data_IF_793536418896
#
_entry.id   IF_793536418896
#
_cell.length_a   1.000
_cell.length_b   1.000
_cell.length_c   1.000
_cell.angle_alpha   90.00
_cell.angle_beta   90.00
_cell.angle_gamma   90.00
#
_symmetry.space_group_name_H-M   'P 1'
#
loop_
_entity.id
_entity.type
_entity.pdbx_description
1 polymer ?
#
# COMPACT_ATOMS: atom_id res chain seq x y z
N UNK A 1 -3.88 28.97 17.43
CA UNK A 1 -4.99 28.87 18.25
C UNK A 1 -5.22 27.80 19.05
N UNK A 2 -5.59 28.08 19.96
CA UNK A 2 -5.92 27.03 21.28
C UNK A 2 -6.60 25.68 21.13
N UNK A 3 -6.05 25.20 21.96
CA UNK A 3 -6.80 23.49 22.12
C UNK A 3 -8.33 23.67 21.78
N UNK A 4 -8.56 24.55 22.86
CA UNK A 4 -10.71 24.55 22.39
C UNK A 4 -11.14 24.56 21.54
N UNK A 5 -10.58 25.49 20.93
CA UNK A 5 -11.14 26.06 19.61
C UNK A 5 -10.70 25.08 18.50
N UNK A 6 -9.71 24.32 18.09
CA UNK A 6 -9.26 23.60 17.55
C UNK A 6 -10.42 21.89 17.65
N UNK A 7 -10.22 21.59 19.12
CA UNK A 7 -11.65 20.59 19.57
C UNK A 7 -12.85 21.01 18.91
N UNK A 8 -13.60 22.22 18.88
CA UNK A 8 -14.52 22.51 18.90
C UNK A 8 -14.88 23.18 17.04
N UNK A 9 -13.61 23.34 16.49
CA UNK A 9 -13.99 22.95 15.14
C UNK A 9 -13.74 21.77 14.57
N UNK A 10 -13.17 20.48 15.21
CA UNK A 10 -13.14 19.37 14.84
C UNK A 10 -14.60 18.82 14.87
N UNK A 11 -15.19 18.99 16.35
CA UNK A 11 -16.57 18.15 16.13
C UNK A 11 -17.80 18.89 14.99
N UNK A 12 -17.16 19.96 14.89
CA UNK A 12 -17.88 20.84 13.70
C UNK A 12 -17.95 20.03 12.53
N UNK A 13 -16.63 20.22 11.97
CA UNK A 13 -15.96 18.91 11.20
C UNK A 13 -15.64 17.81 10.68
N UNK A 14 -16.87 16.86 11.11
CA UNK A 14 -16.76 15.26 11.27
C UNK A 14 -16.77 14.66 10.10
N UNK A 15 -17.41 15.46 9.46
CA UNK A 15 -17.96 15.08 7.91
C UNK A 15 -16.91 15.69 6.57
N UNK A 16 -16.08 16.75 7.24
CA UNK A 16 -15.03 17.50 6.17
C UNK A 16 -13.84 17.30 6.87
N UNK A 17 -12.64 16.86 5.80
CA UNK A 17 -11.20 17.18 5.78
C UNK A 17 -10.96 18.25 6.76
N UNK A 18 -10.29 18.16 7.69
CA UNK A 18 -10.08 19.21 8.23
C UNK A 18 -8.18 18.89 8.82
N UNK A 19 -7.37 20.04 8.57
CA UNK A 19 -6.11 20.31 8.66
C UNK A 19 -5.51 21.04 9.54
N UNK A 20 -4.88 21.04 11.26
CA UNK A 20 -4.58 21.45 11.62
C UNK A 20 -3.20 21.79 11.63
N UNK A 21 -2.66 22.87 11.72
CA UNK A 21 -1.21 22.48 11.38
C UNK A 21 -0.78 24.04 12.42
N UNK A 22 0.33 23.38 13.16
CA UNK A 22 0.80 24.11 14.08
C UNK A 22 2.42 23.90 14.11
N UNK A 23 2.84 25.90 13.86
CA UNK A 23 4.37 25.92 14.19
C UNK A 23 4.83 26.61 15.05
N UNK A 24 6.22 26.39 15.98
CA UNK A 24 6.92 27.07 16.77
C UNK A 24 8.37 27.01 16.50
N UNK A 25 8.68 28.23 16.07
CA UNK A 25 10.06 28.18 15.77
C UNK A 25 10.54 27.43 14.24
N UNK A 26 11.42 26.56 14.86
CA UNK A 26 11.83 25.34 13.82
C UNK A 26 10.99 24.36 13.96
N UNK A 27 9.91 23.77 14.37
CA UNK A 27 9.16 23.12 14.49
C UNK A 27 7.46 22.87 14.11
N UNK A 28 7.45 22.21 13.55
CA UNK A 28 6.50 22.03 12.46
C UNK A 28 5.21 20.70 13.06
N UNK A 29 3.85 20.58 13.55
CA UNK A 29 3.25 19.95 13.91
C UNK A 29 2.13 20.07 13.38
N UNK A 30 1.45 18.49 12.47
CA UNK A 30 0.16 18.65 11.89
C UNK A 30 -0.68 17.40 12.42
N UNK A 31 -1.95 17.66 12.35
CA UNK A 31 -2.56 16.54 12.81
C UNK A 31 -4.50 16.80 11.45
N UNK A 32 -4.79 15.46 10.84
CA UNK A 32 -5.74 15.70 9.80
C UNK A 32 -6.50 14.58 10.66
N UNK A 33 -7.86 15.55 10.49
CA UNK A 33 -9.44 14.66 10.46
C UNK A 33 -9.89 14.68 9.52
N UNK A 34 -10.18 13.41 9.07
CA UNK A 34 -11.21 13.27 7.83
C UNK A 34 -12.50 12.29 7.90
N UNK A 35 -13.57 12.11 7.10
CA UNK A 35 -13.77 11.34 6.52
C UNK A 35 -13.59 10.31 6.03
N UNK A 36 -13.81 8.44 5.97
CA UNK A 36 -12.99 7.62 5.23
C UNK A 36 -12.59 8.13 4.33
N UNK A 37 -11.48 7.87 3.81
CA UNK A 37 -10.61 8.17 2.46
C UNK A 37 -10.44 7.03 1.92
N UNK A 38 -10.70 6.73 0.18
CA UNK A 38 -10.85 5.78 -0.23
C UNK A 38 -10.26 5.69 -1.50
N UNK A 39 -8.93 4.92 -1.69
CA UNK A 39 -8.26 5.70 -3.06
C UNK A 39 -7.91 4.30 -4.03
N UNK A 40 -8.36 5.01 -5.21
CA UNK A 40 -8.31 3.66 -5.82
C UNK A 40 -6.58 3.80 -6.85
N UNK A 41 -6.27 5.33 -7.34
CA UNK A 41 -4.97 5.64 -7.54
C UNK A 41 -4.08 6.01 -6.67
N UNK A 42 -3.22 4.82 -6.07
CA UNK A 42 -2.30 5.22 -4.91
C UNK A 42 -0.69 5.48 -5.97
N UNK A 43 -0.67 5.38 -6.91
CA UNK A 43 0.69 5.40 -7.82
C UNK A 43 1.69 5.02 -7.22
N UNK A 44 1.68 3.79 -7.02
CA UNK A 44 2.54 2.94 -6.63
C UNK A 44 4.09 2.75 -7.56
N UNK A 45 5.32 3.21 -7.36
CA UNK A 45 6.34 3.19 -8.17
C UNK A 45 6.90 2.49 -8.47
N UNK A 46 6.42 0.75 -8.39
CA UNK A 46 7.11 -0.41 -8.98
C UNK A 46 5.38 -1.42 -8.88
N UNK A 47 4.83 -1.21 -9.38
CA UNK A 47 3.34 -2.11 -9.70
C UNK A 47 3.38 -2.33 -11.11
N UNK A 48 3.86 -4.23 -11.25
CA UNK A 48 4.15 -4.61 -12.23
C UNK A 48 3.20 -5.88 -12.05
N UNK A 49 2.18 -6.03 -12.59
CA UNK A 49 1.67 -7.42 -12.63
C UNK A 49 2.06 -8.60 -13.84
N UNK A 50 3.07 -8.87 -13.69
CA UNK A 50 3.46 -9.77 -15.12
C UNK A 50 3.25 -11.66 -14.56
N UNK A 51 2.19 -11.89 -13.91
CA UNK A 51 1.35 -13.23 -13.70
C UNK A 51 2.52 -14.20 -13.43
N UNK A 52 3.84 -14.12 -12.91
CA UNK A 52 5.34 -15.13 -13.21
C UNK A 52 4.91 -16.17 -12.68
N UNK A 53 4.37 -16.13 -11.19
CA UNK A 53 4.40 -17.26 -10.37
C UNK A 53 2.74 -18.09 -10.79
N UNK A 54 2.27 -17.65 -11.25
CA UNK A 54 0.74 -17.87 -11.75
C UNK A 54 0.36 -17.28 -12.94
N UNK A 55 0.65 -18.23 -13.85
CA UNK A 55 0.48 -17.67 -15.32
C UNK A 55 -1.09 -17.84 -15.67
N UNK A 56 -1.82 -17.28 -15.98
CA UNK A 56 -3.33 -17.77 -16.62
C UNK A 56 -2.90 -19.01 -18.03
N UNK A 57 -3.92 -19.42 -18.01
CA UNK A 57 -4.19 -20.02 -19.63
C UNK A 57 -3.25 -19.72 -20.62
N UNK A 58 -3.58 -18.49 -21.33
CA UNK A 58 -3.19 -18.21 -22.76
C UNK A 58 -1.91 -17.35 -22.59
N UNK A 59 -1.31 -17.01 -21.48
CA UNK A 59 0.06 -16.82 -21.19
C UNK A 59 1.34 -18.31 -21.36
N UNK A 60 0.30 -18.91 -20.51
CA UNK A 60 1.17 -20.35 -20.67
C UNK A 60 1.32 -21.31 -22.38
N UNK A 61 0.17 -20.72 -22.86
CA UNK A 61 0.17 -21.33 -24.22
C UNK A 61 1.03 -20.84 -25.11
N UNK A 62 1.29 -18.98 -25.26
CA UNK A 62 2.05 -18.12 -25.63
C UNK A 62 3.18 -18.76 -25.19
N UNK A 63 3.77 -18.72 -23.67
CA UNK A 63 5.13 -19.06 -23.41
C UNK A 63 5.58 -20.36 -23.97
N UNK A 64 4.49 -21.55 -24.47
CA UNK A 64 5.17 -23.06 -24.52
C UNK A 64 5.09 -23.00 -26.37
N UNK A 65 4.71 -22.30 -27.42
CA UNK A 65 5.15 -22.04 -28.32
C UNK A 65 6.49 -21.67 -28.78
N UNK A 66 7.23 -21.32 -27.56
CA UNK A 66 8.75 -21.04 -28.23
C UNK A 66 9.46 -21.99 -27.83
N UNK A 67 10.48 -22.73 -28.83
CA UNK A 67 11.22 -23.81 -28.84
C UNK A 67 12.88 -22.74 -28.26
N UNK A 68 13.48 -22.92 -27.58
CA UNK A 68 14.39 -22.21 -27.00
C UNK A 68 15.58 -22.23 -27.39
N UNK A 69 15.70 -23.79 -28.13
CA UNK A 69 16.53 -24.60 -28.36
C UNK A 69 16.90 -24.35 -29.91
N UNK A 70 15.78 -24.36 -30.34
CA UNK A 70 15.63 -24.74 -32.14
C UNK A 70 15.83 -23.02 -32.26
N UNK A 71 15.96 -21.85 -31.87
CA UNK A 71 16.27 -20.38 -32.76
C UNK A 71 17.39 -20.15 -32.84
N UNK A 72 17.70 -19.56 -33.77
CA UNK A 72 18.67 -19.07 -34.28
C UNK A 72 19.51 -18.22 -33.39
N UNK A 73 20.74 -17.27 -33.26
CA UNK A 73 21.12 -16.63 -32.05
C UNK A 73 20.04 -14.99 -32.33
N UNK A 74 19.80 -14.61 -33.15
CA UNK A 74 19.27 -13.34 -33.21
C UNK A 74 17.64 -13.44 -32.70
N UNK A 75 17.33 -14.36 -33.20
CA UNK A 75 15.51 -14.66 -32.64
C UNK A 75 15.85 -15.08 -31.08
N UNK A 76 16.91 -15.68 -30.51
CA UNK A 76 17.21 -15.66 -29.31
C UNK A 76 17.32 -14.35 -28.30
N UNK A 77 18.07 -13.82 -29.15
CA UNK A 77 17.72 -12.82 -28.58
C UNK A 77 17.21 -11.63 -28.23
N UNK A 78 16.08 -11.89 -29.26
CA UNK A 78 14.88 -10.64 -29.10
C UNK A 78 13.63 -11.90 -28.35
N UNK A 79 13.73 -12.82 -27.41
CA UNK A 79 12.72 -13.05 -26.80
C UNK A 79 12.44 -12.43 -25.65
N UNK A 80 11.23 -12.09 -25.65
CA UNK A 80 11.11 -11.30 -24.72
C UNK A 80 10.97 -12.43 -23.05
N UNK A 81 11.70 -11.24 -22.03
CA UNK A 81 12.04 -11.72 -20.79
C UNK A 81 11.27 -12.67 -20.30
N UNK A 82 10.01 -12.23 -20.13
CA UNK A 82 9.00 -13.00 -19.42
C UNK A 82 8.59 -14.84 -20.08
N UNK A 83 8.69 -14.79 -20.92
CA UNK A 83 8.68 -16.33 -21.74
C UNK A 83 9.78 -17.27 -21.05
N UNK A 84 11.06 -16.34 -21.24
CA UNK A 84 12.45 -16.64 -21.01
C UNK A 84 12.00 -17.70 -19.46
N UNK A 85 11.57 -16.73 -18.80
CA UNK A 85 11.17 -16.87 -16.71
C UNK A 85 10.47 -17.89 -17.07
N UNK A 86 9.29 -17.92 -17.78
CA UNK A 86 8.08 -18.64 -17.69
C UNK A 86 8.57 -20.21 -18.13
N UNK A 87 9.52 -20.63 -18.99
CA UNK A 87 10.08 -21.62 -19.46
C UNK A 87 10.96 -22.72 -18.54
N UNK A 88 11.57 -21.37 -17.75
CA UNK A 88 12.84 -22.06 -16.89
C UNK A 88 11.97 -22.37 -15.63
N UNK A 89 11.11 -21.82 -15.34
CA UNK A 89 10.18 -21.73 -13.95
C UNK A 89 9.33 -23.37 -14.33
N UNK A 90 9.14 -23.82 -15.74
CA UNK A 90 8.20 -24.64 -16.23
C UNK A 90 9.11 -26.03 -16.32
N UNK A 91 10.55 -25.73 -16.51
CA UNK A 91 11.67 -27.19 -16.48
C UNK A 91 12.27 -26.74 -15.14
N UNK A 92 12.25 -26.04 -14.17
CA UNK A 92 12.55 -26.57 -12.99
C UNK A 92 10.66 -27.36 -11.93
N UNK A 93 9.86 -26.89 -12.33
CA UNK A 93 8.74 -27.41 -11.60
C UNK A 93 8.74 -29.19 -12.09
N UNK A 94 9.58 -29.42 -13.58
CA UNK A 94 9.78 -30.90 -14.15
C UNK A 94 10.66 -31.37 -13.47
N UNK A 95 11.38 -30.74 -13.13
CA UNK A 95 12.66 -31.36 -11.84
C UNK A 95 12.37 -31.50 -10.43
N UNK A 96 11.78 -30.71 -9.93
CA UNK A 96 11.51 -30.56 -8.47
C UNK A 96 10.22 -30.57 -7.94
N UNK A 97 9.33 -30.49 -9.01
CA UNK A 97 7.67 -30.54 -9.00
C UNK A 97 6.63 -29.04 -8.13
N UNK A 98 7.64 -28.46 -7.95
CA UNK A 98 6.93 -27.00 -8.12
C UNK A 98 7.65 -25.93 -8.03
N UNK A 99 7.09 -24.81 -8.01
CA UNK A 99 7.54 -23.68 -8.87
C UNK A 99 8.95 -23.31 -7.40
N UNK A 100 9.78 -22.46 -7.94
CA UNK A 100 10.52 -21.62 -6.90
C UNK A 100 10.28 -20.57 -5.64
N UNK A 101 10.43 -21.10 -4.91
CA UNK A 101 9.71 -20.48 -3.84
C UNK A 101 10.88 -20.16 -2.57
N UNK A 102 11.94 -20.61 -2.23
CA UNK A 102 12.97 -20.50 -1.15
C UNK A 102 13.76 -19.35 -2.10
N UNK A 103 15.08 -18.40 -1.55
CA UNK A 103 16.13 -17.94 -1.80
C UNK A 103 17.22 -19.10 -2.46
N UNK A 104 17.04 -19.55 -1.71
CA UNK A 104 18.24 -20.81 -2.79
C UNK A 104 17.33 -21.87 -3.86
N UNK A 105 16.32 -21.62 -3.86
CA UNK A 105 15.39 -22.46 -4.81
C UNK A 105 15.16 -22.05 -6.27
N UNK A 106 15.28 -20.16 -5.92
CA UNK A 106 15.43 -18.87 -6.85
C UNK A 106 17.05 -18.86 -7.55
N UNK A 107 17.94 -19.36 -6.63
CA UNK A 107 19.32 -18.31 -7.14
C UNK A 107 19.43 -19.80 -8.10
N UNK A 108 19.10 -21.21 -7.69
CA UNK A 108 19.15 -22.21 -8.77
C UNK A 108 18.99 -22.25 -10.16
N UNK A 109 17.62 -21.32 -9.95
CA UNK A 109 16.78 -21.22 -11.12
C UNK A 109 17.31 -20.02 -11.88
N UNK A 110 18.17 -18.73 -11.23
CA UNK A 110 18.85 -18.07 -11.99
C UNK A 110 20.17 -18.84 -12.45
N UNK A 111 20.63 -19.84 -11.42
CA UNK A 111 21.59 -20.59 -12.36
C UNK A 111 21.42 -21.44 -13.82
N UNK A 112 20.00 -22.19 -13.42
CA UNK A 112 19.00 -22.47 -14.75
C UNK A 112 19.64 -21.68 -16.02
N UNK A 113 18.92 -20.47 -16.01
CA UNK A 113 18.48 -19.24 -16.83
C UNK A 113 20.02 -18.69 -17.41
N UNK A 114 20.73 -18.56 -16.57
CA UNK A 114 22.32 -18.53 -17.10
C UNK A 114 22.90 -19.90 -17.44
N UNK A 115 22.51 -20.75 -17.22
CA UNK A 115 23.20 -22.33 -18.25
C UNK A 115 22.66 -22.01 -19.64
N UNK A 116 21.49 -21.28 -19.97
CA UNK A 116 20.89 -21.37 -21.55
C UNK A 116 21.26 -20.18 -22.18
N UNK A 117 21.64 -18.89 -21.54
CA UNK A 117 22.76 -18.46 -22.27
C UNK A 117 23.74 -18.52 -23.45
N UNK A 118 23.20 -18.38 -24.83
CA UNK A 118 24.45 -18.73 -25.62
C UNK A 118 25.53 -17.41 -25.61
N UNK A 119 25.20 -16.63 -25.36
CA UNK A 119 26.32 -14.83 -25.36
C UNK A 119 26.08 -14.61 -24.20
N UNK A 120 27.84 -13.89 -23.64
CA UNK A 120 27.05 -12.72 -22.30
C UNK A 120 26.88 -11.38 -22.15
N UNK A 121 26.50 -11.39 -23.49
CA UNK A 121 25.76 -9.83 -23.96
C UNK A 121 24.13 -9.81 -24.61
N UNK A 122 23.43 -11.15 -24.08
CA UNK A 122 22.19 -11.02 -24.51
C UNK A 122 21.35 -10.19 -23.06
N UNK A 123 20.82 -8.85 -23.87
CA UNK A 123 20.08 -8.11 -23.05
C UNK A 123 18.84 -9.02 -22.46
N UNK A 124 18.08 -9.30 -23.08
CA UNK A 124 16.93 -10.09 -22.68
C UNK A 124 17.35 -11.32 -21.32
N UNK A 125 18.09 -11.76 -21.61
CA UNK A 125 18.58 -12.90 -20.26
C UNK A 125 19.14 -12.55 -19.01
N UNK A 126 19.59 -10.97 -19.05
CA UNK A 126 20.14 -10.41 -17.99
C UNK A 126 18.58 -9.66 -17.59
N UNK A 127 17.48 -9.18 -18.53
CA UNK A 127 16.68 -9.05 -18.02
C UNK A 127 15.61 -9.79 -17.16
N UNK A 128 15.31 -10.72 -17.34
CA UNK A 128 15.20 -11.99 -16.82
C UNK A 128 15.98 -12.36 -15.59
N UNK A 129 17.11 -12.30 -15.36
CA UNK A 129 17.66 -12.77 -13.98
C UNK A 129 17.48 -11.54 -12.96
N UNK A 130 17.39 -10.50 -13.42
CA UNK A 130 17.04 -9.43 -12.85
C UNK A 130 15.60 -9.55 -11.62
N UNK A 131 14.45 -10.03 -12.87
CA UNK A 131 13.31 -10.21 -12.76
C UNK A 131 12.78 -11.62 -11.99
N UNK A 132 13.74 -12.31 -12.03
CA UNK A 132 13.52 -13.82 -11.33
C UNK A 132 13.21 -13.08 -9.82
N UNK A 133 13.32 -12.48 -9.54
CA UNK A 133 13.21 -12.38 -7.40
C UNK A 133 11.92 -11.51 -7.54
N UNK A 134 11.04 -11.20 -8.64
CA UNK A 134 9.31 -10.65 -8.54
C UNK A 134 8.48 -11.92 -8.71
N UNK A 135 9.54 -13.35 -8.66
CA UNK A 135 8.36 -14.63 -8.42
C UNK A 135 7.85 -14.41 -7.27
N UNK A 136 6.75 -14.20 -6.77
CA UNK A 136 5.99 -14.27 -5.56
C UNK A 136 5.85 -15.53 -4.94
N UNK A 137 5.71 -15.38 -3.42
CA UNK A 137 6.15 -16.59 -3.04
C UNK A 137 4.64 -17.86 -2.28
N UNK A 138 3.51 -17.36 -2.58
CA UNK A 138 2.49 -17.53 -1.99
C UNK A 138 1.09 -16.76 -2.59
N UNK A 139 1.41 -15.26 -1.75
CA UNK A 139 0.48 -14.39 -1.42
C UNK A 139 0.19 -13.71 -2.57
N UNK A 140 -1.00 -13.86 -3.33
CA UNK A 140 -1.52 -13.15 -4.51
C UNK A 140 -2.44 -11.96 -4.50
N UNK A 141 -2.81 -11.84 -3.18
CA UNK A 141 -3.37 -10.32 -2.56
C UNK A 141 -2.43 -9.51 -1.88
N UNK A 142 -2.71 -8.36 -1.63
CA UNK A 142 -1.74 -7.42 -0.93
C UNK A 142 -2.71 -7.12 0.49
N UNK A 143 -1.76 -7.56 1.75
CA UNK A 143 -2.02 -7.41 2.66
C UNK A 143 -3.16 -6.34 3.34
N UNK A 144 -2.97 -5.03 2.60
CA UNK A 144 -4.07 -4.19 2.83
C UNK A 144 -5.46 -4.40 1.46
N UNK A 145 -5.05 -5.02 0.67
CA UNK A 145 -6.43 -5.38 -0.28
C UNK A 145 -7.12 -5.94 0.72
N UNK A 146 -6.61 -7.07 1.29
CA UNK A 146 -6.85 -8.24 1.76
C UNK A 146 -8.07 -7.98 2.66
N UNK A 147 -7.17 -6.54 4.07
CA UNK A 147 -7.43 -5.94 4.99
C UNK A 147 -9.35 -5.29 4.44
N UNK A 148 -9.19 -4.29 3.07
CA UNK A 148 -10.59 -3.69 2.48
C UNK A 148 -11.05 -5.12 2.03
N UNK A 149 -10.72 -5.87 1.52
CA UNK A 149 -12.16 -6.73 1.43
C UNK A 149 -12.93 -7.68 2.43
N UNK A 150 -12.00 -7.65 4.05
CA UNK A 150 -12.66 -8.26 4.78
C UNK A 150 -13.46 -7.33 5.26
N UNK A 151 -13.31 -6.15 5.07
CA UNK A 151 -13.85 -5.25 5.96
C UNK A 151 -15.53 -5.31 5.53
N UNK A 152 -16.46 -4.86 7.02
CA UNK A 152 -17.94 -4.74 7.12
C UNK A 152 -18.12 -4.32 6.02
N UNK A 153 -17.85 -3.12 5.39
CA UNK A 153 -18.29 -1.91 4.51
C UNK A 153 -18.12 -2.74 3.13
N UNK A 154 -16.99 -3.39 2.85
CA UNK A 154 -17.42 -4.27 1.69
C UNK A 154 -18.11 -5.78 1.68
N UNK A 155 -17.98 -6.22 2.70
CA UNK A 155 -18.42 -7.85 2.60
C UNK A 155 -20.03 -7.71 2.47
N UNK A 156 -20.49 -5.91 3.19
CA UNK A 156 -22.20 -6.53 3.36
C UNK A 156 -22.24 -5.15 2.26
N UNK A 157 -21.62 -4.94 1.28
CA UNK A 157 -22.17 -3.79 0.23
C UNK A 157 -23.28 -4.57 -0.64
N UNK A 158 -24.04 -3.01 -0.93
CA UNK A 158 -25.19 -3.65 -1.93
C UNK A 158 -25.04 -1.66 -2.93
N UNK A 159 -26.47 -2.06 -3.03
CA UNK A 159 -26.73 -0.89 -4.48
C UNK A 159 -26.50 0.55 -3.61
N UNK A 160 -26.77 0.78 -2.32
CA UNK A 160 -26.89 1.69 -1.62
C UNK A 160 -25.66 2.51 -0.92
N UNK A 161 -24.57 1.60 -1.23
CA UNK A 161 -23.22 1.24 -0.44
C UNK A 161 -22.45 2.28 -1.60
N UNK A 162 -21.52 3.22 -0.70
CA UNK A 162 -20.14 4.44 -1.48
C UNK A 162 -19.37 3.23 -2.66
N UNK A 163 -19.57 4.24 -4.01
CA UNK A 163 -18.79 3.12 -5.10
C UNK A 163 -17.82 2.11 -5.02
N UNK A 164 -16.89 3.04 -4.21
CA UNK A 164 -15.57 2.26 -3.85
C UNK A 164 -15.82 0.96 -3.47
N UNK A 165 -16.97 0.91 -2.70
CA UNK A 165 -16.91 -0.11 -1.36
C UNK A 165 -17.76 -1.14 -2.53
N UNK A 166 -18.95 -0.82 -3.42
CA UNK A 166 -19.43 -1.83 -4.45
C UNK A 166 -18.52 -2.29 -5.59
N UNK A 167 -17.45 -1.35 -5.74
CA UNK A 167 -16.70 -2.34 -7.00
C UNK A 167 -15.12 -3.13 -5.86
N UNK A 168 -15.08 -2.87 -4.79
CA UNK A 168 -14.75 -3.84 -3.53
C UNK A 168 -14.63 -5.10 -3.59
N UNK A 169 -16.36 -5.17 -3.44
CA UNK A 169 -17.13 -5.85 -3.25
C UNK A 169 -17.05 -7.10 -4.67
N UNK A 170 -17.55 -6.20 -6.08
CA UNK A 170 -16.91 -6.90 -7.15
C UNK A 170 -15.87 -7.69 -7.27
N UNK A 171 -14.64 -6.92 -7.40
CA UNK A 171 -13.61 -7.72 -7.25
C UNK A 171 -13.20 -8.45 -6.55
N UNK A 172 -13.80 -8.42 -4.99
CA UNK A 172 -13.52 -9.50 -4.26
C UNK A 172 -14.40 -10.76 -4.60
N UNK A 173 -15.39 -10.45 -5.20
CA UNK A 173 -16.48 -11.68 -5.81
C UNK A 173 -15.67 -12.40 -6.97
N UNK A 174 -15.11 -11.36 -7.77
CA UNK A 174 -13.97 -11.98 -9.12
C UNK A 174 -13.22 -13.21 -8.13
N UNK A 175 -12.44 -12.58 -7.22
CA UNK A 175 -10.83 -13.12 -6.61
C UNK A 175 -11.82 -14.62 -6.16
N UNK A 176 -12.90 -14.55 -5.54
CA UNK A 176 -13.31 -15.47 -5.08
C UNK A 176 -13.71 -17.12 -6.33
N UNK A 177 -14.07 -16.41 -7.46
CA UNK A 177 -14.65 -16.92 -8.71
C UNK A 177 -13.76 -16.94 -9.97
N UNK A 178 -14.04 -15.99 -10.98
CA UNK A 178 -13.61 -16.13 -12.08
C UNK A 178 -11.80 -15.79 -11.86
N UNK A 179 -11.18 -15.22 -11.41
CA UNK A 179 -10.02 -14.81 -10.68
C UNK A 179 -9.13 -16.09 -10.23
N UNK A 180 -9.69 -17.19 -9.60
CA UNK A 180 -8.86 -18.58 -8.86
C UNK A 180 -8.05 -17.70 -7.63
N UNK A 181 -8.69 -16.90 -6.75
CA UNK A 181 -7.68 -16.32 -6.23
C UNK A 181 -6.72 -15.06 -6.49
N UNK A 182 -6.92 -14.67 -7.82
CA UNK A 182 -6.30 -13.66 -8.07
C UNK A 182 -7.03 -12.19 -8.66
N UNK A 183 -6.03 -11.23 -8.22
CA UNK A 183 -6.55 -9.70 -8.58
C UNK A 183 -7.15 -9.87 -10.48
N UNK A 184 -8.15 -8.83 -10.96
CA UNK A 184 -7.87 -8.73 -12.28
C UNK A 184 -6.87 -8.20 -12.60
N UNK A 185 -6.39 -8.20 -13.61
CA UNK A 185 -5.27 -8.37 -14.77
C UNK A 185 -5.01 -6.66 -14.93
N UNK A 186 -4.12 -5.89 -14.49
CA UNK A 186 -3.93 -4.43 -14.99
C UNK A 186 -3.72 -4.22 -16.49
N UNK A 187 -3.55 -5.57 -17.21
CA UNK A 187 -2.67 -5.14 -18.84
C UNK A 187 -1.70 -4.31 -18.56
N UNK A 188 -0.83 -3.79 -17.99
CA UNK A 188 0.23 -3.14 -17.96
C UNK A 188 1.47 -4.17 -17.91
N UNK A 189 2.42 -3.78 -19.19
CA UNK A 189 3.49 -4.59 -19.50
C UNK A 189 4.23 -2.75 -19.58
N UNK A 190 5.98 -3.59 -18.54
CA UNK A 190 6.81 -2.94 -19.30
C UNK A 190 7.37 -2.78 -20.31
N UNK A 191 8.23 -1.80 -20.78
CA UNK A 191 9.12 -2.47 -21.83
C UNK A 191 10.27 -3.60 -22.02
N UNK A 192 10.71 -4.11 -22.41
CA UNK A 192 11.19 -4.93 -22.58
C UNK A 192 12.57 -5.60 -23.83
N UNK A 193 13.50 -5.78 -24.15
CA UNK A 193 14.57 -6.54 -25.20
C UNK A 193 13.39 -7.73 -25.89
N UNK A 194 13.06 -7.27 -26.74
CA UNK A 194 12.49 -8.11 -27.67
C UNK A 194 12.14 -7.72 -29.09
N UNK A 195 11.88 -8.63 -30.35
CA UNK A 195 11.67 -8.15 -31.48
C UNK A 195 9.95 -7.62 -31.23
N UNK A 196 9.44 -6.89 -32.45
CA UNK A 196 8.26 -5.87 -32.23
C UNK A 196 7.15 -6.81 -32.57
N UNK A 197 7.38 -7.99 -33.12
CA UNK A 197 6.55 -9.22 -33.12
C UNK A 197 6.17 -10.03 -32.16
N UNK A 198 6.96 -10.39 -31.45
CA UNK A 198 7.35 -10.99 -29.79
C UNK A 198 6.30 -10.49 -29.02
N UNK A 199 6.80 -8.92 -29.12
CA UNK A 199 6.91 -8.17 -28.13
C UNK A 199 5.31 -7.89 -28.05
N UNK A 200 4.73 -7.54 -29.03
CA UNK A 200 3.54 -7.15 -29.89
C UNK A 200 2.65 -8.25 -29.36
N UNK A 201 2.88 -9.11 -29.54
CA UNK A 201 1.98 -10.99 -29.57
C UNK A 201 1.93 -10.98 -27.77
N UNK A 202 3.32 -10.53 -27.16
CA UNK A 202 2.84 -11.00 -25.40
C UNK A 202 1.77 -9.74 -24.93
N UNK A 203 1.87 -8.35 -25.39
CA UNK A 203 1.11 -7.37 -24.99
C UNK A 203 -0.37 -7.86 -25.35
N UNK A 204 -0.93 -7.98 -26.51
CA UNK A 204 -1.77 -8.99 -26.94
C UNK A 204 -2.78 -9.75 -25.80
N UNK A 205 -1.55 -10.81 -25.62
CA UNK A 205 -2.09 -11.58 -24.36
C UNK A 205 -2.67 -11.02 -23.34
N UNK A 206 -1.99 -10.24 -22.54
CA UNK A 206 -1.96 -9.67 -21.11
C UNK A 206 -3.61 -8.47 -21.17
N UNK A 207 -3.71 -7.86 -22.82
CA UNK A 207 -4.49 -7.37 -23.31
C UNK A 207 -5.94 -8.01 -23.31
N UNK A 208 -6.04 -8.87 -23.71
CA UNK A 208 -7.18 -9.94 -23.66
C UNK A 208 -7.59 -10.74 -22.80
N UNK A 209 -6.74 -10.55 -21.56
CA UNK A 209 -6.95 -11.51 -20.12
C UNK A 209 -7.26 -9.98 -19.23
N UNK A 210 -6.99 -8.98 -19.39
CA UNK A 210 -7.49 -7.58 -18.68
C UNK A 210 -8.66 -7.11 -19.08
N UNK A 211 -8.81 -7.72 -20.39
CA UNK A 211 -10.48 -6.96 -20.77
C UNK A 211 -11.11 -8.20 -20.24
N UNK A 212 -10.64 -9.48 -20.20
CA UNK A 212 -11.77 -10.76 -19.98
C UNK A 212 -12.02 -10.70 -18.71
N UNK A 213 -11.16 -10.41 -17.68
CA UNK A 213 -11.23 -9.83 -16.14
C UNK A 213 -12.22 -8.31 -16.03
N UNK A 214 -11.85 -7.82 -16.73
CA UNK A 214 -12.87 -6.49 -16.76
C UNK A 214 -14.50 -6.48 -16.90
N UNK A 215 -14.32 -7.25 -17.75
CA UNK A 215 -15.79 -7.71 -18.14
C UNK A 215 -16.51 -8.17 -17.26
N UNK A 216 -16.03 -9.37 -16.50
CA UNK A 216 -16.43 -10.58 -15.49
C UNK A 216 -16.94 -9.39 -13.99
N UNK A 217 -15.65 -8.30 -13.78
CA UNK A 217 -15.76 -7.51 -12.65
C UNK A 217 -17.42 -6.69 -13.15
N UNK A 218 -17.20 -5.80 -14.34
CA UNK A 218 -18.74 -5.29 -14.82
C UNK A 218 -20.16 -5.93 -14.60
N UNK A 219 -19.64 -7.28 -14.90
CA UNK A 219 -20.80 -8.30 -14.71
C UNK A 219 -21.37 -8.22 -12.97
N UNK A 220 -19.97 -8.62 -12.64
CA UNK A 220 -20.58 -8.42 -11.08
C UNK A 220 -21.04 -7.13 -10.55
N UNK A 221 -20.15 -5.67 -10.82
CA UNK A 221 -21.15 -4.33 -10.36
C UNK A 221 -22.64 -4.82 -10.70
N UNK A 222 -23.11 -4.93 -12.24
CA UNK A 222 -24.34 -4.92 -12.09
C UNK A 222 -25.13 -5.68 -11.57
N UNK A 223 -24.33 -6.95 -11.26
CA UNK A 223 -25.31 -7.73 -10.29
C UNK A 223 -25.76 -7.82 -8.88
N UNK A 224 -24.59 -6.84 -8.35
CA UNK A 224 -24.62 -5.95 -7.36
C UNK A 224 -25.36 -4.76 -7.41
N UNK A 225 -25.63 -3.88 -7.92
CA UNK A 225 -26.65 -2.89 -8.26
C UNK A 225 -28.09 -3.32 -9.07
N UNK A 226 -28.77 -5.03 -8.97
CA UNK A 226 -29.57 -5.08 -9.52
C UNK A 226 -31.27 -4.08 -9.93
N UNK A 227 -30.33 -3.25 -10.73
CA UNK A 227 -31.34 -2.50 -11.31
C UNK A 227 -31.94 -0.80 -10.63
N UNK A 228 -30.87 -0.80 -9.84
CA UNK A 228 -31.00 0.74 -9.11
C UNK A 228 -30.56 1.65 -10.06
N UNK A 229 -30.72 2.82 -9.18
CA UNK A 229 -30.48 4.29 -10.27
C UNK A 229 -28.98 4.68 -10.51
N UNK A 230 -27.90 3.99 -9.22
CA UNK A 230 -26.69 4.50 -9.41
C UNK A 230 -26.08 3.53 -10.09
N UNK A 231 -25.83 4.50 -10.95
CA UNK A 231 -24.51 4.10 -12.49
C UNK A 231 -22.97 4.27 -12.29
N UNK A 232 -22.28 3.47 -11.90
CA UNK A 232 -20.90 3.50 -12.05
C UNK A 232 -20.45 3.67 -13.50
N UNK A 233 -19.62 4.25 -13.72
CA UNK A 233 -19.64 4.33 -15.51
C UNK A 233 -18.08 3.27 -15.46
N UNK A 234 -18.32 3.11 -16.63
CA UNK A 234 -17.61 1.57 -17.31
C UNK A 234 -15.56 2.33 -16.95
N UNK A 235 -15.60 3.56 -17.13
CA UNK A 235 -14.28 4.40 -16.75
C UNK A 235 -13.78 4.23 -15.46
N UNK A 236 -14.66 4.32 -14.32
CA UNK A 236 -14.28 3.84 -13.14
C UNK A 236 -14.14 2.56 -12.94
N UNK A 237 -14.47 1.81 -13.73
CA UNK A 237 -14.81 0.23 -13.44
C UNK A 237 -13.35 -0.33 -13.83
N UNK A 238 -12.82 -0.01 -14.80
CA UNK A 238 -12.13 0.19 -15.68
C UNK A 238 -10.50 0.46 -14.75
N UNK A 239 -10.27 1.81 -14.35
CA UNK A 239 -9.26 2.39 -13.05
C UNK A 239 -9.30 1.45 -12.10
N UNK A 240 -10.67 0.92 -11.35
CA UNK A 240 -10.21 0.15 -10.19
C UNK A 240 -9.83 -1.17 -10.44
N UNK A 241 -9.98 -1.93 -11.60
CA UNK A 241 -9.78 -2.86 -11.88
C UNK A 241 -7.77 -2.83 -12.79
N UNK A 242 -7.40 -1.78 -12.93
CA UNK A 242 -6.16 -1.69 -12.97
C UNK A 242 -5.28 -1.07 -12.37
N UNK A 243 -6.09 -0.66 -11.04
CA UNK A 243 -5.43 -0.75 -9.67
C UNK A 243 -5.85 -1.19 -8.70
N UNK A 244 -6.27 -2.88 -8.54
CA UNK A 244 -6.79 -3.48 -7.71
C UNK A 244 -5.88 -4.10 -6.66
N UNK A 245 -4.87 -4.12 -6.96
CA UNK A 245 -3.31 -4.15 -6.06
C UNK A 245 -3.13 -3.42 -5.56
N UNK A 246 -3.50 -1.96 -5.43
CA UNK A 246 -2.55 -1.00 -4.76
C UNK A 246 -3.97 0.20 -4.22
N UNK A 247 -5.00 -0.02 -4.25
CA UNK A 247 -6.52 0.11 -3.18
C UNK A 247 -6.22 0.23 -1.90
N UNK A 248 -6.55 1.68 -1.46
CA UNK A 248 -6.13 1.75 0.08
C UNK A 248 -7.79 2.73 0.74
N UNK A 249 -7.57 2.09 1.80
CA UNK A 249 -8.56 2.73 2.49
C UNK A 249 -7.64 3.76 3.82
N UNK A 250 -8.45 4.78 4.20
CA UNK A 250 -7.67 5.77 5.27
C UNK A 250 -8.61 5.78 6.10
N UNK A 251 -8.48 5.05 7.36
CA UNK A 251 -9.83 5.70 8.33
C UNK A 251 -8.91 6.58 9.30
N UNK A 252 -9.67 7.69 9.01
CA UNK A 252 -8.76 8.58 9.98
C UNK A 252 -9.22 8.61 11.40
N UNK A 253 -8.43 9.28 12.82
CA UNK A 253 -9.37 9.20 13.88
C UNK A 253 -9.97 10.49 14.33
N UNK A 254 -10.69 10.85 14.89
CA UNK A 254 -11.25 12.41 15.93
C UNK A 254 -9.87 12.83 16.50
N UNK A 255 -9.99 13.99 16.54
CA UNK A 255 -8.83 14.84 16.85
C UNK A 255 -8.83 14.61 18.70
N UNK A 256 -10.32 14.45 18.92
CA UNK A 256 -10.45 14.53 20.21
C UNK A 256 -10.22 13.23 21.16
N UNK A 257 -10.12 11.99 20.24
CA UNK A 257 -9.71 10.68 20.62
C UNK A 257 -7.91 10.19 20.08
N UNK A 258 -7.69 10.92 19.86
CA UNK A 258 -5.84 11.28 19.59
C UNK A 258 -5.15 10.63 20.83
N UNK A 259 -5.65 11.16 21.84
CA UNK A 259 -4.66 10.98 23.52
C UNK A 259 -5.36 9.87 24.32
N UNK A 260 -6.68 9.17 23.64
CA UNK A 260 -7.04 8.22 24.59
C UNK A 260 -6.46 6.72 24.59
N UNK A 261 -5.37 6.50 23.92
CA UNK A 261 -4.93 5.65 23.70
C UNK A 261 -3.46 5.56 24.75
N UNK A 262 -3.36 5.70 26.03
CA UNK A 262 -2.32 6.36 26.84
C UNK A 262 -1.03 5.23 26.74
N UNK A 263 -1.37 3.72 26.25
CA UNK A 263 -0.73 2.51 26.38
C UNK A 263 0.47 2.79 24.76
N UNK A 264 -0.21 3.28 24.07
CA UNK A 264 0.19 3.25 22.28
C UNK A 264 1.36 5.02 22.52
N UNK A 265 0.58 5.92 23.10
CA UNK A 265 1.50 6.88 23.44
C UNK A 265 3.05 7.12 24.15
N UNK A 266 2.88 6.08 25.14
CA UNK A 266 3.66 5.96 26.36
C UNK A 266 4.76 4.85 25.12
N UNK A 267 4.45 3.51 24.51
CA UNK A 267 5.19 2.80 23.36
C UNK A 267 5.83 4.08 22.44
N UNK A 268 4.89 4.74 21.61
CA UNK A 268 5.76 5.78 20.78
C UNK A 268 6.66 6.81 21.74
N UNK A 269 6.84 6.96 22.38
CA UNK A 269 7.51 7.98 22.80
C UNK A 269 8.62 7.43 23.31
N UNK A 270 9.01 6.32 23.66
CA UNK A 270 10.05 5.13 23.77
C UNK A 270 10.79 5.00 22.66
N UNK A 271 10.11 4.91 21.23
CA UNK A 271 10.62 4.43 20.35
C UNK A 271 10.87 5.92 18.81
N UNK A 272 9.82 6.99 19.30
CA UNK A 272 9.85 7.84 18.32
C UNK A 272 10.51 9.10 18.71
N UNK A 273 11.38 10.22 18.52
CA UNK A 273 11.70 11.62 19.33
C UNK A 273 10.90 12.46 18.96
N UNK A 274 10.44 12.42 17.70
CA UNK A 274 9.58 13.69 17.42
C UNK A 274 8.03 13.69 18.00
N UNK A 275 7.78 12.44 18.74
CA UNK A 275 6.29 12.70 19.26
C UNK A 275 6.37 13.44 20.88
N UNK A 276 7.65 13.78 21.11
CA UNK A 276 8.06 14.32 22.28
C UNK A 276 7.53 15.57 22.03
N UNK A 277 7.43 16.63 21.00
CA UNK A 277 7.56 17.42 20.69
C UNK A 277 5.33 17.95 20.01
N UNK A 278 5.29 16.71 20.09
CA UNK A 278 3.53 16.89 19.88
C UNK A 278 2.90 17.04 21.24
N UNK A 279 3.73 16.17 22.75
CA UNK A 279 3.19 16.63 23.70
C UNK A 279 3.58 18.07 24.35
N UNK A 280 4.79 18.41 24.09
CA UNK A 280 5.44 19.75 24.41
C UNK A 280 4.90 20.49 24.08
N UNK A 281 4.05 20.79 22.59
CA UNK A 281 3.36 21.66 22.10
C UNK A 281 1.66 21.84 22.97
N UNK A 282 1.72 20.58 23.31
CA UNK A 282 -0.29 20.29 24.04
C UNK A 282 0.03 21.21 25.83
N UNK A 283 1.42 20.89 26.40
CA UNK A 283 2.08 21.29 27.27
C UNK A 283 2.04 23.06 27.20
N UNK A 284 2.38 23.58 26.06
CA UNK A 284 2.42 25.01 25.40
C UNK A 284 0.99 25.40 25.72
N UNK A 285 0.29 24.90 24.89
CA UNK A 285 -1.15 25.36 25.07
C UNK A 285 -1.99 25.57 26.54
N UNK A 286 -1.67 24.77 27.33
CA UNK A 286 -1.75 24.84 28.81
C UNK A 286 -1.20 26.02 29.24
N UNK A 287 0.03 26.14 29.30
CA UNK A 287 0.55 27.50 29.56
C UNK A 287 0.30 28.29 29.19
N UNK A 288 -0.35 28.93 27.85
CA UNK A 288 -1.34 29.89 26.94
C UNK A 288 -2.02 30.25 28.10
N UNK A 289 -2.92 28.88 28.24
CA UNK A 289 -4.09 29.45 28.87
C UNK A 289 -4.01 30.00 30.46
N UNK A 290 -2.45 29.56 31.24
CA UNK A 290 -2.26 29.76 32.65
C UNK A 290 -1.78 31.13 32.73
N UNK A 291 -0.53 31.16 31.81
CA UNK A 291 0.53 32.23 31.82
C UNK A 291 -0.10 33.57 30.69
N UNK A 292 -0.98 33.32 30.12
CA UNK A 292 -2.00 34.54 28.86
C UNK A 292 -0.69 34.62 27.70
N UNK A 293 0.83 33.88 27.81
CA UNK A 293 1.10 33.52 27.18
C UNK A 293 2.12 32.95 26.47
N UNK A 294 2.70 32.20 25.34
CA UNK A 294 3.71 31.02 25.15
C UNK A 294 4.71 30.96 26.09
N UNK A 295 5.92 30.09 25.93
CA UNK A 295 6.80 30.25 26.94
C UNK A 295 7.77 30.60 25.73
N UNK A 296 8.46 31.85 26.21
CA UNK A 296 9.59 31.57 25.62
C UNK A 296 11.07 32.24 26.05
N UNK A 297 11.54 32.28 27.01
CA UNK A 297 12.70 32.26 28.04
C UNK A 297 12.72 30.77 28.97
N UNK A 298 14.04 30.62 28.97
CA UNK A 298 14.96 29.86 30.39
C UNK A 298 13.89 29.87 31.56
N UNK A 299 13.78 31.15 32.20
CA UNK A 299 12.23 30.83 33.08
C UNK A 299 11.51 30.16 33.37
N UNK A 300 11.10 30.00 32.03
CA UNK A 300 9.26 28.73 31.69
C UNK A 300 9.69 27.71 32.22
N UNK A 301 11.10 27.24 31.53
CA UNK A 301 11.24 25.77 31.80
C UNK A 301 10.58 24.78 32.71
N UNK A 302 10.61 25.53 34.04
CA UNK A 302 10.20 24.67 35.31
C UNK A 302 8.68 24.34 34.66
N UNK A 303 8.24 25.69 34.69
CA UNK A 303 6.34 25.79 34.39
C UNK A 303 5.93 25.06 33.30
N UNK A 304 6.91 24.70 32.18
CA UNK A 304 6.47 24.59 30.91
C UNK A 304 6.18 23.05 31.18
N UNK A 305 7.36 22.45 31.86
CA UNK A 305 7.83 21.13 32.65
C UNK A 305 6.47 20.49 33.42
N UNK A 306 6.04 21.58 33.97
CA UNK A 306 5.05 21.32 35.17
C UNK A 306 3.61 20.78 33.91
N UNK A 307 3.90 21.89 33.22
CA UNK A 307 1.97 21.77 32.54
C UNK A 307 2.18 19.99 31.77
N UNK A 308 3.63 20.10 31.43
CA UNK A 308 3.74 18.25 30.62
C UNK A 308 3.67 17.44 31.36
N UNK A 309 3.87 17.42 32.96
CA UNK A 309 3.41 16.04 33.43
C UNK A 309 2.21 16.25 33.59
N UNK A 310 1.06 17.79 33.89
CA UNK A 310 -0.08 17.60 33.88
C UNK A 310 -0.63 17.13 32.91
N UNK A 311 -0.08 17.46 31.85
CA UNK A 311 -1.04 16.72 30.72
C UNK A 311 -0.63 15.44 30.31
N UNK A 312 0.13 14.78 30.45
CA UNK A 312 0.82 13.38 30.56
C UNK A 312 0.12 12.51 31.50
N UNK A 313 -0.60 12.86 32.93
CA UNK A 313 -1.41 12.76 33.68
C UNK A 313 -2.72 12.61 33.22
N UNK A 314 -3.44 13.58 32.56
CA UNK A 314 -4.72 14.02 31.95
C UNK A 314 -4.91 13.12 31.07
N UNK A 315 -4.36 12.56 29.96
CA UNK A 315 -4.75 11.48 29.25
C UNK A 315 -4.27 9.96 30.31
N UNK A 316 -4.73 9.72 31.15
CA UNK A 316 -4.59 8.70 32.04
C UNK A 316 -3.00 7.80 31.57
N UNK A 317 -2.01 8.53 31.95
CA UNK A 317 -0.78 7.56 31.85
C UNK A 317 -0.48 7.75 33.43
N UNK A 318 -0.08 6.72 33.74
CA UNK A 318 0.25 5.44 35.27
C UNK A 318 1.81 6.78 35.60
N UNK A 319 1.67 7.93 36.57
CA UNK A 319 2.27 8.57 37.15
C UNK A 319 3.87 7.89 37.11
N UNK A 320 4.31 6.46 37.89
CA UNK A 320 5.33 5.99 37.56
C UNK A 320 5.95 5.88 35.95
N UNK A 321 5.22 5.90 35.05
CA UNK A 321 5.30 6.12 33.49
C UNK A 321 5.64 7.58 33.41
N UNK A 322 5.13 8.41 33.92
CA UNK A 322 5.13 9.61 33.33
C UNK A 322 6.74 10.23 34.04
N UNK A 323 6.90 10.14 35.26
CA UNK A 323 8.71 10.02 35.72
C UNK A 323 9.35 9.76 35.14
N UNK A 324 9.01 8.43 34.85
CA UNK A 324 10.22 7.78 33.89
C UNK A 324 10.31 8.20 32.22
N UNK A 325 9.33 8.83 31.97
CA UNK A 325 9.27 9.30 30.59
C UNK A 325 9.99 11.12 30.55
N UNK A 326 9.84 11.75 31.70
CA UNK A 326 9.94 12.92 32.09
C UNK A 326 11.54 13.15 32.36
N UNK A 327 12.19 11.61 32.68
CA UNK A 327 12.89 11.36 33.46
C UNK A 327 14.65 11.61 32.26
N UNK A 328 13.47 11.16 30.73
CA UNK A 328 14.38 10.88 29.53
C UNK A 328 15.25 12.25 28.80
N UNK A 329 16.42 12.05 28.61
CA UNK A 329 17.08 12.75 27.95
C UNK A 329 16.34 14.05 26.98
N UNK A 330 15.29 12.99 25.80
CA UNK A 330 14.94 13.43 24.68
C UNK A 330 14.05 14.17 25.08
N UNK A 331 12.87 13.72 26.13
CA UNK A 331 12.32 14.65 26.47
C UNK A 331 12.55 16.50 27.27
N UNK A 332 13.62 15.94 28.40
CA UNK A 332 14.57 17.37 28.60
C UNK A 332 15.31 18.14 27.61
N UNK A 333 15.54 17.73 26.43
CA UNK A 333 16.01 18.47 25.19
C UNK A 333 14.69 19.07 24.25
N UNK A 334 13.39 18.16 24.44
CA UNK A 334 12.61 19.14 23.65
C UNK A 334 12.05 20.19 24.36
N UNK A 335 11.75 20.15 25.83
CA UNK A 335 11.15 21.21 26.64
C UNK A 335 12.18 22.37 26.71
N UNK A 336 13.76 22.07 26.81
CA UNK A 336 14.56 23.26 26.15
C UNK A 336 14.67 24.33 25.01
N UNK A 337 14.44 22.84 23.89
CA UNK A 337 14.53 23.98 22.62
C UNK A 337 13.02 24.31 22.10
N UNK A 338 11.76 24.24 22.82
CA UNK A 338 10.32 25.02 22.63
C UNK A 338 10.38 25.84 22.91
#
# INVERSE_FOLDING_TARGET
MPEEAVLTLASLCQDKAMIVVKSNGFIGAFSIQAPEHTIIESHPENAMDLRLSCPFRELSEYASSFDLDALDQTDHSHVPFVVIILKYVEAYKAKHGQAPRSYEERKELIDMIKSGMRAADEENFQEALSHVWRLSSTDHIPSEVRQTFNDPSCVNADANSPYFWILAKAVRDFVENEGEGQLPLSGKLPDMKSDTVKYIGLQRVYRQKALSDLNAVKKRVNDILDGDETVISDEVIETFCKNAGHIKVIQYRLISSHYKQADKIVQWMKNEENIHYCIVFKAADRFQKIYHRYPSSVEDYDALKEQTVVFLESIDIPFEQVQELMESEIMDKTLQNL
#
